data_IF_921944995290
#
_entry.id   IF_921944995290
#
_cell.length_a   1.000
_cell.length_b   1.000
_cell.length_c   1.000
_cell.angle_alpha   90.00
_cell.angle_beta   90.00
_cell.angle_gamma   90.00
#
_symmetry.space_group_name_H-M   'P 1'
#
loop_
_entity.id
_entity.type
_entity.pdbx_description
1 polymer ?
#
# COMPACT_ATOMS: atom_id res chain seq x y z
N UNK A 1 9.24 35.00 -21.40
CA UNK A 1 8.43 33.76 -22.56
C UNK A 1 7.33 33.46 -22.27
N UNK A 2 6.10 33.51 -23.30
CA UNK A 2 5.16 33.47 -23.27
C UNK A 2 4.57 31.79 -22.29
N UNK A 3 3.15 31.84 -22.54
CA UNK A 3 2.64 30.39 -21.95
C UNK A 3 2.93 29.42 -22.72
N UNK A 4 3.17 29.46 -24.53
CA UNK A 4 3.08 28.20 -25.02
C UNK A 4 4.95 28.51 -25.42
N UNK A 5 5.71 28.69 -25.24
CA UNK A 5 6.65 28.37 -25.15
C UNK A 5 7.54 27.71 -23.48
N UNK A 6 6.59 28.29 -22.47
CA UNK A 6 6.53 27.35 -21.69
C UNK A 6 5.97 25.98 -21.56
N UNK A 7 4.94 25.23 -22.64
CA UNK A 7 4.57 24.32 -22.72
C UNK A 7 5.51 23.69 -23.59
N UNK A 8 5.95 23.96 -24.12
CA UNK A 8 7.17 23.13 -24.82
C UNK A 8 8.26 22.86 -23.88
N UNK A 9 8.40 23.52 -22.99
CA UNK A 9 9.76 23.60 -22.00
C UNK A 9 8.74 22.17 -20.86
N UNK A 10 7.68 22.19 -20.81
CA UNK A 10 6.72 21.58 -19.69
C UNK A 10 6.70 20.29 -20.46
N UNK A 11 6.47 20.25 -22.10
CA UNK A 11 6.52 18.97 -22.87
C UNK A 11 7.87 18.28 -22.61
N UNK A 12 8.98 18.81 -22.93
CA UNK A 12 10.55 18.14 -22.92
C UNK A 12 10.69 18.09 -21.28
N UNK A 13 10.34 18.46 -20.26
CA UNK A 13 10.31 18.01 -18.83
C UNK A 13 9.87 16.53 -18.76
N UNK A 14 8.43 16.16 -19.64
CA UNK A 14 7.82 14.90 -19.52
C UNK A 14 9.02 14.41 -20.02
N UNK A 15 9.36 14.40 -21.09
CA UNK A 15 10.37 13.44 -21.99
C UNK A 15 11.26 13.07 -21.51
N UNK A 16 12.04 14.02 -20.48
CA UNK A 16 13.34 14.12 -19.49
C UNK A 16 14.29 14.73 -20.64
N UNK A 17 13.93 15.60 -21.42
CA UNK A 17 14.97 16.82 -22.03
C UNK A 17 15.10 17.73 -21.51
N UNK A 18 14.60 18.14 -20.83
CA UNK A 18 14.42 19.75 -20.29
C UNK A 18 15.69 19.74 -19.48
N UNK A 19 16.57 20.79 -19.95
CA UNK A 19 17.98 21.46 -18.99
C UNK A 19 17.04 21.84 -17.58
N UNK A 20 18.37 21.57 -16.73
CA UNK A 20 18.40 22.18 -15.01
C UNK A 20 17.32 23.87 -15.36
N UNK A 21 17.98 24.78 -15.80
CA UNK A 21 17.39 26.23 -16.11
C UNK A 21 16.28 26.28 -16.72
N UNK A 22 15.67 25.00 -17.19
CA UNK A 22 14.72 25.49 -18.20
C UNK A 22 13.45 24.73 -17.69
N UNK A 23 13.81 24.31 -16.22
CA UNK A 23 12.85 23.14 -15.46
C UNK A 23 12.95 24.33 -14.57
N UNK A 24 13.67 25.07 -14.06
CA UNK A 24 13.43 25.81 -12.84
C UNK A 24 12.32 26.78 -13.43
N UNK A 25 12.81 27.62 -14.74
CA UNK A 25 12.25 28.66 -15.35
C UNK A 25 10.64 28.55 -15.32
N UNK A 26 10.34 27.27 -15.84
CA UNK A 26 8.91 26.49 -15.64
C UNK A 26 8.26 26.63 -14.73
N UNK A 27 9.23 25.65 -13.13
CA UNK A 27 8.24 26.20 -12.38
C UNK A 27 8.15 27.29 -11.36
N UNK A 28 8.55 28.58 -11.46
CA UNK A 28 8.88 30.09 -11.20
C UNK A 28 7.75 30.31 -12.10
N UNK A 29 7.09 29.78 -13.49
CA UNK A 29 6.21 30.11 -14.38
C UNK A 29 4.69 29.23 -13.78
N UNK A 30 5.39 28.25 -13.48
CA UNK A 30 3.94 27.59 -12.68
C UNK A 30 3.28 27.96 -11.26
N UNK A 31 4.09 28.52 -11.23
CA UNK A 31 3.78 29.59 -9.52
C UNK A 31 2.33 30.58 -9.77
N UNK A 32 2.62 31.38 -10.96
CA UNK A 32 1.93 32.12 -11.57
C UNK A 32 0.81 31.81 -12.44
N UNK A 33 0.88 30.67 -13.12
CA UNK A 33 -0.27 30.85 -14.22
C UNK A 33 -0.43 29.00 -13.77
N UNK A 34 -2.45 29.47 -14.07
CA UNK A 34 -3.18 28.20 -13.90
C UNK A 34 -3.79 27.94 -15.37
N UNK A 35 -3.27 28.30 -16.48
CA UNK A 35 -3.72 27.71 -17.55
C UNK A 35 -2.54 26.70 -17.68
N UNK A 36 -0.95 27.06 -17.48
CA UNK A 36 -0.35 26.31 -17.62
C UNK A 36 -0.02 25.14 -16.57
N UNK A 37 -0.12 25.32 -15.50
CA UNK A 37 -0.68 24.30 -14.62
C UNK A 37 -1.85 22.61 -14.70
N UNK A 38 -2.95 23.58 -15.55
CA UNK A 38 -3.79 22.81 -15.81
C UNK A 38 -3.25 22.09 -17.12
N UNK A 39 -2.62 22.54 -18.17
CA UNK A 39 -1.31 22.27 -19.15
C UNK A 39 -1.07 20.86 -18.82
N UNK A 40 0.21 21.03 -17.40
CA UNK A 40 0.82 20.40 -17.02
C UNK A 40 0.14 19.17 -16.35
N UNK A 41 -0.95 19.35 -15.56
CA UNK A 41 -1.72 18.15 -14.93
C UNK A 41 -1.87 16.97 -16.25
N UNK A 42 -2.33 18.10 -17.50
CA UNK A 42 -3.43 16.87 -18.26
C UNK A 42 -1.98 16.32 -19.05
N UNK A 43 -1.29 16.97 -19.53
CA UNK A 43 0.04 16.41 -20.24
C UNK A 43 0.40 15.21 -19.20
N UNK A 44 0.78 15.43 -18.12
CA UNK A 44 0.81 14.06 -16.78
C UNK A 44 0.28 13.08 -16.57
N UNK A 45 -0.78 13.15 -16.92
CA UNK A 45 -2.03 12.40 -17.14
C UNK A 45 -2.30 11.46 -18.26
N UNK A 46 -2.37 12.45 -19.54
CA UNK A 46 -2.36 11.98 -20.61
C UNK A 46 -1.33 10.77 -20.97
N UNK A 47 -0.04 11.00 -20.41
CA UNK A 47 1.53 10.49 -20.67
C UNK A 47 1.26 9.20 -19.38
N UNK A 48 0.52 8.91 -18.92
CA UNK A 48 0.48 8.13 -18.07
C UNK A 48 -0.21 7.09 -18.58
N UNK A 49 -1.64 7.77 -19.25
CA UNK A 49 -2.74 6.39 -19.61
C UNK A 49 -2.13 6.01 -20.54
N UNK A 50 -1.16 6.57 -21.81
CA UNK A 50 -0.80 5.94 -22.79
C UNK A 50 0.19 5.08 -22.82
N UNK A 51 1.12 5.09 -21.36
CA UNK A 51 2.44 4.15 -20.67
C UNK A 51 1.98 2.93 -20.47
N UNK A 52 0.85 3.25 -19.32
CA UNK A 52 -0.16 1.82 -18.70
C UNK A 52 -0.86 1.18 -19.53
N UNK A 53 -0.50 -0.10 -19.67
CA UNK A 53 -1.60 -1.08 -20.04
C UNK A 53 -1.39 -2.45 -19.22
N UNK A 54 -2.11 -3.33 -19.85
CA UNK A 54 -1.94 -4.46 -19.29
C UNK A 54 -0.51 -5.39 -19.78
N UNK A 55 -0.09 -5.77 -19.28
CA UNK A 55 1.71 -6.32 -20.62
C UNK A 55 0.92 -7.37 -20.74
N UNK A 56 1.36 -7.18 -22.21
CA UNK A 56 1.44 -8.74 -22.70
C UNK A 56 2.18 -10.11 -22.28
N UNK A 57 1.81 -11.59 -21.82
CA UNK A 57 2.36 -12.49 -21.25
C UNK A 57 3.77 -12.30 -21.86
N UNK A 58 4.50 -12.53 -20.89
CA UNK A 58 6.16 -12.42 -21.14
C UNK A 58 6.51 -13.52 -20.71
N UNK A 59 7.81 -14.37 -20.57
CA UNK A 59 8.37 -14.86 -19.36
C UNK A 59 8.86 -13.78 -17.98
N UNK A 60 8.40 -14.78 -17.37
CA UNK A 60 9.10 -14.43 -15.75
C UNK A 60 10.40 -14.04 -15.66
N UNK A 61 11.33 -12.56 -15.37
CA UNK A 61 12.60 -12.66 -15.76
C UNK A 61 12.82 -12.06 -14.75
N UNK A 62 12.15 -12.24 -13.58
CA UNK A 62 12.62 -11.39 -12.26
C UNK A 62 13.71 -11.80 -11.64
N UNK A 63 13.79 -13.46 -11.42
CA UNK A 63 15.36 -14.02 -11.08
C UNK A 63 16.38 -14.09 -11.85
N UNK A 64 16.44 -14.01 -13.16
CA UNK A 64 17.59 -13.87 -13.80
C UNK A 64 17.48 -12.22 -13.74
N UNK A 65 17.10 -11.17 -13.37
CA UNK A 65 17.51 -10.08 -13.52
C UNK A 65 17.92 -9.72 -12.27
N UNK A 66 17.08 -9.99 -10.99
CA UNK A 66 18.10 -9.85 -9.81
C UNK A 66 19.22 -10.71 -9.60
N UNK A 67 19.57 -12.03 -10.32
CA UNK A 67 21.02 -12.87 -10.35
C UNK A 67 21.75 -12.06 -10.81
N UNK A 68 21.50 -10.82 -12.19
CA UNK A 68 22.25 -10.38 -12.96
C UNK A 68 22.83 -9.05 -12.16
N UNK A 69 21.94 -8.26 -11.07
CA UNK A 69 22.52 -7.61 -10.18
C UNK A 69 23.31 -7.60 -8.85
N UNK A 70 23.77 -9.29 -9.16
CA UNK A 70 23.73 -9.61 -7.37
C UNK A 70 23.01 -9.74 -6.03
N UNK A 71 21.64 -9.30 -6.55
CA UNK A 71 20.57 -9.35 -5.99
C UNK A 71 20.89 -11.13 -5.33
N UNK A 72 20.78 -11.36 -4.15
CA UNK A 72 20.33 -12.82 -3.78
C UNK A 72 18.97 -13.18 -3.24
N UNK A 73 18.13 -13.87 -3.49
CA UNK A 73 16.96 -14.01 -2.93
C UNK A 73 16.72 -13.51 -1.20
N UNK A 74 16.46 -13.11 -0.32
CA UNK A 74 16.70 -13.33 0.84
C UNK A 74 15.40 -14.82 1.19
N UNK A 75 16.32 -15.36 2.24
CA UNK A 75 16.77 -16.84 2.75
C UNK A 75 14.54 -16.80 2.75
N UNK A 76 14.23 -18.13 2.30
CA UNK A 76 12.39 -18.16 2.66
C UNK A 76 12.41 -17.84 4.29
N UNK A 77 11.16 -17.06 4.42
CA UNK A 77 11.03 -16.87 6.13
C UNK A 77 10.59 -18.03 6.47
N UNK A 78 10.93 -18.07 7.84
CA UNK A 78 10.66 -19.64 8.72
C UNK A 78 9.34 -19.82 8.64
N UNK A 79 8.58 -20.61 8.37
CA UNK A 79 7.25 -21.23 9.05
C UNK A 79 7.05 -20.13 10.04
N UNK A 80 5.36 -19.04 9.96
CA UNK A 80 4.97 -18.82 10.97
C UNK A 80 4.58 -19.71 12.41
N UNK A 81 4.85 -19.39 13.25
CA UNK A 81 4.77 -20.46 13.96
C UNK A 81 2.13 -20.62 14.21
N UNK A 82 2.59 -21.94 13.99
CA UNK A 82 1.22 -22.44 14.37
C UNK A 82 0.21 -21.56 15.32
N UNK A 83 -0.88 -20.64 14.99
CA UNK A 83 -1.86 -20.05 15.38
C UNK A 83 -2.49 -21.18 16.47
N UNK A 84 -2.66 -21.17 17.89
CA UNK A 84 -3.51 -22.45 18.01
C UNK A 84 -5.28 -21.26 17.76
N UNK A 85 -5.53 -22.45 17.40
CA UNK A 85 -7.22 -22.07 17.16
C UNK A 85 -8.01 -21.90 18.26
N UNK A 86 -8.13 -20.76 19.38
CA UNK A 86 -8.84 -20.51 20.44
C UNK A 86 -10.54 -20.69 19.96
N UNK A 87 -11.35 -21.75 20.77
CA UNK A 87 -12.71 -21.75 20.18
C UNK A 87 -13.57 -21.60 21.79
N UNK A 88 -14.58 -20.53 22.01
CA UNK A 88 -15.08 -20.24 22.91
C UNK A 88 -15.93 -21.66 23.27
N UNK A 89 -15.84 -21.79 25.11
CA UNK A 89 -16.45 -23.01 25.74
C UNK A 89 -17.94 -22.31 26.03
N UNK A 90 -18.70 -23.49 25.43
CA UNK A 90 -20.56 -23.30 26.01
C UNK A 90 -20.52 -22.34 27.43
N UNK A 91 -21.36 -20.92 27.33
CA UNK A 91 -21.49 -20.54 28.07
C UNK A 91 -20.80 -19.19 27.71
N UNK A 92 -19.64 -18.78 27.34
CA UNK A 92 -19.11 -17.53 27.11
C UNK A 92 -19.94 -16.59 26.13
N UNK A 93 -19.15 -15.03 25.93
CA UNK A 93 -20.06 -14.17 25.42
C UNK A 93 -20.12 -14.48 23.47
N UNK A 94 -19.62 -15.33 23.28
CA UNK A 94 -19.84 -16.07 21.47
C UNK A 94 -20.75 -17.00 21.19
N UNK A 95 -21.62 -16.83 22.27
CA UNK A 95 -23.05 -17.80 22.32
C UNK A 95 -24.42 -16.77 20.96
N UNK A 96 -24.04 -15.32 21.29
CA UNK A 96 -25.05 -14.79 20.64
C UNK A 96 -24.49 -14.08 19.15
N UNK A 97 -25.63 -14.52 18.23
CA UNK A 97 -25.16 -13.89 17.02
C UNK A 97 -24.17 -12.66 16.63
N UNK A 98 -22.76 -13.53 16.17
CA UNK A 98 -21.71 -12.80 16.02
C UNK A 98 -22.28 -11.37 14.74
N UNK A 99 -22.35 -10.15 15.60
CA UNK A 99 -22.04 -9.27 14.52
C UNK A 99 -20.16 -9.31 14.18
N UNK A 100 -20.39 -8.92 12.71
CA UNK A 100 -19.21 -8.80 12.30
C UNK A 100 -17.94 -7.64 13.02
N UNK A 101 -16.79 -8.08 13.55
CA UNK A 101 -16.27 -7.39 14.61
C UNK A 101 -15.47 -6.12 13.80
N UNK A 102 -15.53 -4.91 14.11
CA UNK A 102 -15.43 -3.83 13.38
C UNK A 102 -14.05 -3.55 13.13
N UNK A 103 -13.44 -3.55 11.55
CA UNK A 103 -11.93 -3.64 10.86
C UNK A 103 -11.22 -2.67 11.62
N UNK A 104 -10.19 -3.23 12.15
CA UNK A 104 -9.13 -2.19 12.86
C UNK A 104 -9.00 -2.25 14.43
N UNK A 105 -9.84 -3.28 14.94
CA UNK A 105 -9.28 -4.07 16.32
C UNK A 105 -8.36 -5.21 16.67
N UNK A 106 -7.49 -4.52 17.35
CA UNK A 106 -6.61 -4.93 17.92
C UNK A 106 -6.78 -6.33 18.76
N UNK A 107 -7.01 -7.55 18.20
CA UNK A 107 -7.03 -8.89 19.12
C UNK A 107 -6.42 -8.66 20.69
N UNK A 108 -6.74 -9.40 21.72
CA UNK A 108 -6.15 -9.48 22.66
C UNK A 108 -4.75 -10.57 22.42
N UNK A 109 -4.30 -10.81 23.53
CA UNK A 109 -3.12 -12.49 23.38
C UNK A 109 -4.09 -13.64 23.21
N UNK A 110 -5.48 -13.32 23.57
CA UNK A 110 -5.99 -14.66 23.60
C UNK A 110 -7.29 -14.69 22.32
N UNK A 111 -7.19 -13.59 21.55
CA UNK A 111 -7.74 -13.21 20.00
C UNK A 111 -8.59 -12.96 19.80
N UNK A 112 -9.82 -12.73 21.08
CA UNK A 112 -11.14 -11.92 21.40
C UNK A 112 -10.71 -10.18 20.82
N UNK A 113 -11.98 -9.60 20.37
CA UNK A 113 -11.66 -8.38 20.35
C UNK A 113 -11.86 -7.51 21.83
N UNK A 114 -10.60 -6.38 21.81
CA UNK A 114 -10.23 -5.94 23.18
C UNK A 114 -11.65 -5.12 23.83
N UNK A 115 -12.72 -5.34 23.30
CA UNK A 115 -14.25 -5.12 23.82
C UNK A 115 -14.62 -5.85 23.94
N UNK A 116 -14.71 -7.60 24.07
CA UNK A 116 -14.95 -8.44 24.77
C UNK A 116 -15.25 -8.47 26.19
N UNK A 117 -16.33 -8.38 26.78
CA UNK A 117 -16.67 -8.85 28.33
C UNK A 117 -16.28 -9.82 28.79
N UNK A 118 -15.21 -10.78 28.95
CA UNK A 118 -14.35 -12.05 29.25
C UNK A 118 -13.80 -11.75 30.62
N UNK A 119 -12.97 -10.22 31.15
CA UNK A 119 -12.89 -9.72 32.28
C UNK A 119 -11.20 -9.91 32.54
N UNK A 120 -10.60 -10.10 31.08
CA UNK A 120 -9.10 -10.35 30.94
C UNK A 120 -8.38 -9.10 31.33
N UNK A 121 -9.45 -7.96 30.94
CA UNK A 121 -9.05 -6.47 30.98
C UNK A 121 -8.97 -5.94 32.51
N UNK A 122 -9.40 -6.90 33.72
CA UNK A 122 -9.85 -6.60 35.27
C UNK A 122 -9.07 -7.68 35.90
N UNK A 123 -8.16 -8.30 35.41
CA UNK A 123 -7.20 -9.00 36.09
C UNK A 123 -7.88 -10.67 36.85
N UNK A 124 -9.07 -10.57 35.93
CA UNK A 124 -9.80 -12.09 36.10
C UNK A 124 -9.06 -13.09 35.56
N UNK A 125 -8.91 -14.64 35.86
CA UNK A 125 -7.96 -15.44 34.67
C UNK A 125 -8.93 -15.77 33.88
N UNK A 126 -8.73 -15.74 32.55
CA UNK A 126 -8.78 -15.77 31.18
C UNK A 126 -9.73 -17.01 31.16
N UNK A 127 -10.97 -17.50 30.35
CA UNK A 127 -11.60 -18.89 30.69
C UNK A 127 -11.53 -19.57 29.52
N UNK A 128 -11.08 -18.94 28.45
CA UNK A 128 -10.66 -19.55 27.30
C UNK A 128 -9.64 -21.35 27.27
N UNK A 129 -10.81 -21.65 26.68
CA UNK A 129 -9.72 -23.65 26.91
C UNK A 129 -9.02 -23.88 25.40
N UNK A 130 -7.78 -23.95 25.18
CA UNK A 130 -6.55 -24.67 24.23
C UNK A 130 -7.41 -25.90 23.62
N UNK A 131 -7.86 -26.38 22.49
CA UNK A 131 -8.62 -27.21 21.90
C UNK A 131 -7.22 -28.25 21.62
N UNK A 132 -7.01 -29.03 22.26
CA UNK A 132 -5.46 -30.07 21.73
C UNK A 132 -6.04 -30.98 20.31
N UNK A 133 -5.38 -30.55 19.47
CA UNK A 133 -5.08 -31.13 17.96
C UNK A 133 -5.31 -32.49 18.55
#
# INVERSE_FOLDING_TARGET
MDCQGYREVLSARLDGEAGDDERAAAEDHLAGCASCRAFADGADRLGRLARVGPADPLPDLTDRVLAALGVSAPAPAPPLPAVPRLSCLDGGCCSGAAGRAPVGVVPSACGCASTCGCGCQQGAPCRCAVRAA
#
